data_IF_050872399357
#
_entry.id   IF_050872399357
#
_cell.length_a   1.000
_cell.length_b   1.000
_cell.length_c   1.000
_cell.angle_alpha   90.00
_cell.angle_beta   90.00
_cell.angle_gamma   90.00
#
_symmetry.space_group_name_H-M   'P 1'
#
loop_
_entity.id
_entity.type
_entity.pdbx_description
1 polymer ?
#
# COMPACT_ATOMS: atom_id res chain seq x y z
N UNK A 1 6.43 35.07 -43.68
CA UNK A 1 6.32 34.33 -42.67
C UNK A 1 5.18 33.40 -42.40
N UNK A 2 4.83 32.68 -43.32
CA UNK A 2 3.93 31.51 -43.35
C UNK A 2 3.85 30.61 -43.64
N UNK A 3 4.81 29.69 -43.96
CA UNK A 3 5.50 28.16 -44.44
C UNK A 3 5.39 27.13 -43.53
N UNK A 4 5.43 27.67 -42.53
CA UNK A 4 5.70 26.24 -41.37
C UNK A 4 4.07 25.50 -40.95
N UNK A 5 3.05 26.69 -40.92
CA UNK A 5 2.28 26.22 -40.32
C UNK A 5 1.53 24.95 -40.87
N UNK A 6 1.24 24.91 -42.20
CA UNK A 6 0.80 24.12 -43.66
C UNK A 6 1.67 22.90 -43.02
N UNK A 7 2.92 22.56 -42.77
CA UNK A 7 3.23 21.15 -42.96
C UNK A 7 3.11 20.66 -41.33
N UNK A 8 2.93 21.23 -40.34
CA UNK A 8 2.23 20.80 -39.28
C UNK A 8 0.72 20.02 -39.44
N UNK A 9 0.03 21.12 -39.62
CA UNK A 9 -1.39 20.41 -39.83
C UNK A 9 -1.01 19.81 -40.89
N UNK A 10 -0.55 19.54 -42.39
CA UNK A 10 -0.81 18.60 -42.95
C UNK A 10 -0.62 16.86 -42.19
N UNK A 11 0.30 17.09 -41.50
CA UNK A 11 1.19 15.74 -41.40
C UNK A 11 -0.04 15.14 -39.85
N UNK A 12 -0.95 16.05 -39.07
CA UNK A 12 -1.34 15.85 -37.93
C UNK A 12 -2.40 15.15 -38.74
N UNK A 13 -3.23 15.73 -39.64
CA UNK A 13 -4.43 15.65 -40.70
C UNK A 13 -3.75 14.40 -41.31
N UNK A 14 -3.04 14.04 -42.10
CA UNK A 14 -2.22 12.87 -42.74
C UNK A 14 -2.21 11.49 -41.80
N UNK A 15 -1.98 11.88 -40.70
CA UNK A 15 -1.75 10.64 -39.33
C UNK A 15 -3.08 10.18 -38.74
N UNK A 16 -4.07 11.17 -38.60
CA UNK A 16 -5.18 10.77 -38.19
C UNK A 16 -5.97 10.74 -39.26
N UNK A 17 -5.65 10.82 -40.52
CA UNK A 17 -6.55 10.25 -41.84
C UNK A 17 -6.03 8.73 -41.64
N UNK A 18 -4.40 8.63 -41.70
CA UNK A 18 -3.94 7.88 -41.61
C UNK A 18 -4.79 6.23 -39.83
N UNK A 19 -4.70 7.13 -39.17
CA UNK A 19 -4.98 5.89 -37.98
C UNK A 19 -6.96 6.03 -37.89
N UNK A 20 -7.46 7.14 -38.70
CA UNK A 20 -8.84 6.53 -39.00
C UNK A 20 -9.13 5.96 -40.15
N UNK A 21 -8.38 5.79 -40.75
CA UNK A 21 -7.91 4.45 -42.14
C UNK A 21 -7.66 3.16 -41.91
N UNK A 22 -6.67 3.24 -40.68
CA UNK A 22 -6.17 1.65 -39.89
C UNK A 22 -7.64 1.59 -38.98
N UNK A 23 -8.09 2.03 -38.63
CA UNK A 23 -9.45 2.09 -37.62
C UNK A 23 -10.87 1.36 -38.02
N UNK A 24 -10.77 2.30 -39.85
CA UNK A 24 -12.05 1.90 -40.54
C UNK A 24 -11.62 0.88 -42.31
N UNK A 25 -10.55 0.76 -42.13
CA UNK A 25 -10.12 -0.24 -43.02
C UNK A 25 -9.82 -2.17 -42.38
N UNK A 26 -10.91 -2.89 -42.00
CA UNK A 26 -10.89 -3.89 -41.37
C UNK A 26 -9.38 -4.21 -41.22
N UNK A 27 -9.26 -5.31 -40.63
CA UNK A 27 -7.64 -6.26 -40.32
C UNK A 27 -7.00 -6.69 -41.66
N UNK A 28 -6.70 -6.06 -42.16
CA UNK A 28 -5.82 -6.62 -43.46
C UNK A 28 -5.31 -7.66 -43.83
N UNK A 29 -5.85 -7.84 -45.21
CA UNK A 29 -5.70 -9.84 -45.47
C UNK A 29 -4.55 -10.48 -45.21
N UNK A 30 -3.13 -9.57 -45.07
CA UNK A 30 -1.97 -10.26 -45.06
C UNK A 30 -2.39 -10.21 -43.54
N UNK A 31 -2.21 -9.63 -42.24
CA UNK A 31 -3.08 -10.20 -41.16
C UNK A 31 -3.34 -10.74 -40.74
N UNK A 32 -4.59 -11.03 -41.68
CA UNK A 32 -5.45 -12.39 -41.52
C UNK A 32 -4.74 -13.80 -41.69
N UNK A 33 -4.32 -13.22 -42.97
CA UNK A 33 -3.63 -14.88 -42.84
C UNK A 33 -2.34 -15.43 -42.77
N UNK A 34 -1.81 -14.45 -42.20
CA UNK A 34 -0.03 -14.45 -40.31
C UNK A 34 -1.25 -14.93 -39.22
N UNK A 35 -2.36 -14.11 -39.00
CA UNK A 35 -2.59 -14.89 -37.58
C UNK A 35 -3.76 -16.37 -37.98
N UNK A 36 -4.20 -16.74 -39.23
CA UNK A 36 -4.60 -17.44 -39.69
C UNK A 36 -3.29 -18.96 -39.67
N UNK A 37 -2.19 -18.45 -39.94
CA UNK A 37 -0.79 -19.49 -40.36
C UNK A 37 -0.49 -19.52 -38.68
N UNK A 38 -0.55 -18.91 -37.36
CA UNK A 38 0.12 -18.80 -36.46
C UNK A 38 -0.97 -19.52 -35.49
N UNK A 39 -2.20 -19.48 -35.87
CA UNK A 39 -3.37 -20.18 -35.37
C UNK A 39 -2.97 -21.87 -35.93
N UNK A 40 -2.68 -22.15 -36.97
CA UNK A 40 -2.32 -23.15 -37.31
C UNK A 40 -1.12 -23.89 -37.19
N UNK A 41 0.02 -23.16 -36.45
CA UNK A 41 1.58 -23.92 -36.22
C UNK A 41 1.01 -24.66 -35.13
N UNK A 42 0.03 -24.61 -34.02
CA UNK A 42 -0.20 -25.65 -32.96
C UNK A 42 -1.14 -26.77 -33.48
N UNK A 43 -1.56 -26.81 -34.22
CA UNK A 43 -1.85 -28.10 -34.99
C UNK A 43 -0.69 -28.87 -35.84
N UNK A 44 -0.13 -28.28 -36.78
CA UNK A 44 0.84 -28.51 -37.67
C UNK A 44 2.36 -29.28 -36.70
N UNK A 45 2.15 -28.67 -35.24
CA UNK A 45 3.83 -29.03 -34.52
C UNK A 45 3.73 -30.64 -34.01
N UNK A 46 2.62 -31.40 -34.17
CA UNK A 46 2.24 -32.81 -33.71
C UNK A 46 2.20 -33.16 -32.33
N UNK A 47 1.84 -34.15 -32.23
CA UNK A 47 1.87 -35.07 -31.18
C UNK A 47 2.69 -34.72 -29.92
N UNK A 48 4.12 -34.57 -30.03
CA UNK A 48 5.19 -34.47 -28.89
C UNK A 48 4.94 -32.74 -28.78
N UNK A 49 4.02 -31.80 -29.83
CA UNK A 49 4.04 -30.12 -29.14
C UNK A 49 2.92 -30.23 -27.86
N UNK A 50 2.00 -31.44 -28.07
CA UNK A 50 1.07 -31.17 -27.14
C UNK A 50 0.90 -30.93 -25.56
N UNK A 51 1.07 -29.50 -25.30
CA UNK A 51 1.14 -29.30 -23.68
C UNK A 51 -0.17 -30.08 -22.90
N UNK A 52 0.29 -31.05 -22.00
CA UNK A 52 -0.38 -31.77 -20.70
C UNK A 52 -0.95 -30.32 -19.70
N UNK A 53 -2.12 -29.82 -19.24
CA UNK A 53 -2.64 -29.24 -18.53
C UNK A 53 -1.58 -29.61 -17.27
N UNK A 54 -1.39 -30.93 -16.88
CA UNK A 54 -0.26 -31.21 -15.76
C UNK A 54 0.41 -30.74 -15.99
N UNK A 55 1.29 -30.59 -17.07
CA UNK A 55 2.65 -30.32 -17.30
C UNK A 55 2.82 -28.42 -16.29
N UNK A 56 2.14 -27.39 -16.85
CA UNK A 56 1.69 -26.46 -16.59
C UNK A 56 1.54 -26.13 -14.65
N UNK A 57 0.82 -27.23 -13.95
CA UNK A 57 0.62 -27.26 -12.86
C UNK A 57 1.57 -26.84 -11.68
N UNK A 58 2.82 -26.69 -12.31
CA UNK A 58 3.88 -26.49 -11.29
C UNK A 58 4.42 -25.03 -11.24
N UNK A 59 4.09 -24.48 -12.34
CA UNK A 59 4.13 -23.07 -12.88
C UNK A 59 2.75 -22.24 -11.70
N UNK A 60 1.81 -22.57 -11.94
CA UNK A 60 0.57 -22.08 -11.52
C UNK A 60 0.99 -22.02 -10.01
N UNK A 61 1.01 -23.26 -9.78
CA UNK A 61 1.57 -23.72 -7.53
C UNK A 61 2.06 -22.66 -7.21
N UNK A 62 3.78 -22.45 -8.13
CA UNK A 62 4.90 -21.10 -8.00
C UNK A 62 4.08 -20.03 -7.73
N UNK A 63 3.24 -19.61 -9.12
CA UNK A 63 2.76 -18.44 -8.77
C UNK A 63 1.83 -18.05 -7.84
N UNK A 64 0.61 -18.84 -7.65
CA UNK A 64 0.28 -19.00 -6.45
C UNK A 64 0.49 -19.01 -4.90
N UNK A 65 1.44 -19.89 -4.65
CA UNK A 65 2.30 -19.60 -3.56
C UNK A 65 3.15 -18.02 -3.36
N UNK A 66 3.96 -17.54 -4.05
CA UNK A 66 4.37 -16.26 -4.44
C UNK A 66 3.27 -15.81 -4.33
N UNK A 67 2.45 -15.47 -5.52
CA UNK A 67 1.03 -14.50 -4.62
C UNK A 67 0.66 -14.60 -3.27
N UNK A 68 0.23 -15.38 -2.58
CA UNK A 68 0.32 -15.76 -0.73
C UNK A 68 1.07 -15.13 -0.16
N UNK A 69 2.65 -15.70 -0.18
CA UNK A 69 3.43 -15.01 0.63
C UNK A 69 3.70 -13.33 0.07
N UNK A 70 3.43 -12.98 -0.79
CA UNK A 70 3.08 -11.50 -1.04
C UNK A 70 2.58 -10.72 -0.32
N UNK A 71 1.20 -11.32 -0.61
CA UNK A 71 0.13 -10.51 0.43
C UNK A 71 0.08 -11.25 1.59
N UNK A 72 0.58 -12.11 2.10
CA UNK A 72 1.04 -12.04 3.42
C UNK A 72 1.83 -11.18 4.30
N UNK A 73 3.44 -10.66 3.44
CA UNK A 73 4.10 -10.17 3.75
C UNK A 73 3.60 -8.33 3.95
N UNK A 74 2.74 -8.38 2.62
CA UNK A 74 1.63 -7.03 2.54
C UNK A 74 0.90 -6.78 4.08
N UNK A 75 0.11 -7.69 3.94
CA UNK A 75 -0.79 -7.64 5.42
C UNK A 75 -0.03 -7.83 6.76
N UNK A 76 0.75 -8.60 7.12
CA UNK A 76 1.77 -8.56 8.07
C UNK A 76 2.43 -7.51 8.92
N UNK A 77 3.72 -7.12 7.57
CA UNK A 77 3.91 -5.77 8.31
C UNK A 77 3.77 -4.52 7.43
N UNK A 78 2.82 -4.51 6.14
CA UNK A 78 2.42 -3.61 5.88
C UNK A 78 1.25 -2.78 6.67
N UNK A 79 0.71 -3.61 6.95
CA UNK A 79 -0.98 -3.04 7.73
C UNK A 79 -0.64 -3.27 8.97
N UNK A 80 -0.61 -4.20 9.31
CA UNK A 80 -0.55 -5.03 11.48
C UNK A 80 0.96 -4.45 11.93
N UNK A 81 1.82 -4.60 11.52
CA UNK A 81 2.91 -4.07 12.33
C UNK A 81 3.09 -2.76 12.16
N UNK A 82 2.55 -2.20 10.85
CA UNK A 82 2.91 -0.36 10.18
C UNK A 82 1.48 0.25 11.10
N UNK A 83 0.72 -0.33 11.20
CA UNK A 83 -0.44 0.55 12.56
C UNK A 83 0.08 0.60 13.67
N UNK A 84 0.83 -0.72 14.19
CA UNK A 84 1.18 -0.68 15.62
C UNK A 84 2.17 0.11 15.69
N UNK A 85 2.71 0.42 14.52
CA UNK A 85 4.47 1.46 14.72
C UNK A 85 3.90 2.67 14.50
N UNK A 86 2.69 3.06 13.84
CA UNK A 86 2.02 4.51 13.75
C UNK A 86 1.41 5.04 15.41
N UNK A 87 0.97 4.04 16.39
CA UNK A 87 0.19 4.88 16.95
C UNK A 87 1.33 4.12 18.46
N UNK A 88 2.73 3.53 18.04
CA UNK A 88 3.46 3.27 20.03
C UNK A 88 4.28 4.56 20.00
N UNK A 89 3.83 5.29 21.29
CA UNK A 89 4.49 6.48 21.97
C UNK A 89 5.91 5.80 22.45
N UNK A 90 6.51 6.98 22.56
CA UNK A 90 8.06 6.61 23.68
C UNK A 90 7.13 6.25 24.97
N UNK A 91 7.90 5.21 25.82
CA UNK A 91 7.66 4.60 26.94
C UNK A 91 8.59 5.00 27.38
N UNK A 92 9.05 5.83 28.04
CA UNK A 92 9.83 6.54 29.57
C UNK A 92 9.57 6.07 31.06
N UNK A 93 10.11 5.48 31.53
CA UNK A 93 10.28 4.81 32.97
C UNK A 93 10.85 5.88 33.76
N UNK A 94 10.18 6.74 34.68
CA UNK A 94 10.79 8.08 35.39
C UNK A 94 11.19 7.10 36.88
N UNK A 95 12.27 6.94 37.17
CA UNK A 95 12.73 6.23 38.50
C UNK A 95 12.98 7.13 39.25
N UNK A 96 12.41 6.99 40.42
CA UNK A 96 12.32 8.57 40.94
C UNK A 96 13.55 7.85 42.65
N UNK A 97 14.38 8.06 41.96
CA UNK A 97 15.37 7.33 43.35
C UNK A 97 15.04 8.58 44.38
N UNK A 98 15.08 8.41 45.45
CA UNK A 98 15.19 9.44 46.19
C UNK A 98 16.54 9.39 46.78
N UNK A 99 17.27 10.92 46.96
CA UNK A 99 18.82 10.68 47.21
C UNK A 99 18.82 10.55 48.34
N UNK A 100 19.31 9.44 48.99
CA UNK A 100 19.88 9.03 49.98
C UNK A 100 19.30 7.28 50.65
N UNK A 101 19.00 6.67 49.40
CA UNK A 101 18.93 5.23 49.68
C UNK A 101 20.59 4.85 49.81
N UNK A 102 20.84 3.85 51.16
CA UNK A 102 21.90 3.57 51.73
C UNK A 102 22.56 2.10 49.96
N UNK A 103 23.79 2.31 49.62
CA UNK A 103 24.20 1.74 49.08
C UNK A 103 23.54 -0.35 48.99
N UNK A 104 23.22 -0.64 48.65
CA UNK A 104 22.84 -2.32 49.50
C UNK A 104 23.82 -3.03 49.95
N UNK A 105 24.97 -2.76 49.95
CA UNK A 105 26.07 -3.28 50.12
C UNK A 105 27.00 -2.63 51.38
N UNK A 106 26.38 -1.69 52.34
CA UNK A 106 26.72 -1.26 53.63
C UNK A 106 26.66 -2.23 54.79
N UNK A 107 26.81 -3.45 55.05
CA UNK A 107 26.46 -4.07 55.89
C UNK A 107 28.09 -4.70 56.32
N UNK A 108 28.68 -3.42 56.71
CA UNK A 108 30.09 -3.61 56.85
C UNK A 108 30.15 -3.62 59.01
N UNK A 109 30.52 -4.44 59.40
CA UNK A 109 30.16 -4.35 60.89
C UNK A 109 30.70 -3.34 62.20
N UNK A 110 31.66 -2.15 61.46
CA UNK A 110 31.88 -0.54 62.05
C UNK A 110 31.43 0.74 61.45
N UNK A 111 30.40 0.76 61.83
CA UNK A 111 29.70 1.79 61.59
C UNK A 111 29.10 2.81 62.88
N UNK A 112 29.68 3.77 62.74
CA UNK A 112 29.55 4.58 64.13
C UNK A 112 28.18 5.50 65.01
N UNK A 113 27.80 4.56 65.60
CA UNK A 113 26.63 5.48 66.20
C UNK A 113 26.78 6.40 66.59
N UNK A 114 26.04 7.36 65.51
CA UNK A 114 25.51 8.88 65.70
C UNK A 114 24.03 9.39 65.69
N UNK A 115 23.81 9.53 67.16
CA UNK A 115 22.44 9.59 67.76
C UNK A 115 21.58 11.07 66.64
N UNK A 116 20.09 10.61 66.74
CA UNK A 116 19.40 11.94 66.34
C UNK A 116 18.83 12.28 65.28
N UNK A 117 17.74 11.65 64.79
CA UNK A 117 16.38 11.79 64.40
C UNK A 117 15.83 12.69 64.94
N UNK A 118 15.72 14.20 64.24
CA UNK A 118 14.55 14.83 63.96
C UNK A 118 13.32 14.71 63.62
N UNK A 119 12.13 13.96 64.43
CA UNK A 119 10.87 13.38 63.55
C UNK A 119 10.51 15.14 63.17
N UNK A 120 10.09 15.18 62.01
CA UNK A 120 9.04 16.16 60.84
C UNK A 120 9.96 16.97 60.53
N UNK A 121 10.11 17.44 58.90
CA UNK A 121 10.50 18.40 58.02
C UNK A 121 9.18 19.09 58.28
N UNK A 122 9.31 20.59 58.96
CA UNK A 122 8.91 21.43 58.56
C UNK A 122 8.57 21.75 57.20
N UNK A 123 7.64 22.03 56.55
CA UNK A 123 7.23 22.75 55.25
C UNK A 123 8.20 23.77 54.48
N UNK A 124 9.49 23.70 54.48
CA UNK A 124 10.56 24.88 53.97
C UNK A 124 11.56 23.91 53.16
N UNK A 125 12.11 22.69 52.92
CA UNK A 125 12.93 21.98 52.24
C UNK A 125 12.57 21.61 50.97
N UNK A 126 11.12 23.02 50.09
CA UNK A 126 10.66 22.55 48.37
C UNK A 126 11.65 22.19 47.70
N UNK A 127 12.64 22.19 47.67
CA UNK A 127 14.10 22.16 46.53
C UNK A 127 14.99 21.27 47.12
N UNK A 128 13.96 19.53 47.80
CA UNK A 128 15.53 18.26 47.54
C UNK A 128 15.26 17.88 46.10
N UNK A 129 16.34 18.32 45.54
CA UNK A 129 16.85 17.93 44.09
C UNK A 129 16.59 16.25 43.71
N UNK A 130 15.44 16.22 43.23
CA UNK A 130 15.10 14.40 42.79
C UNK A 130 15.03 14.44 41.70
N UNK A 131 16.98 13.39 41.63
CA UNK A 131 17.08 13.15 40.06
C UNK A 131 15.80 11.95 39.35
N UNK A 132 15.28 12.53 39.14
CA UNK A 132 14.37 11.80 37.77
C UNK A 132 14.82 11.43 36.89
N UNK A 133 15.73 9.99 37.07
CA UNK A 133 16.42 9.00 35.80
C UNK A 133 15.50 8.36 35.20
N UNK A 134 15.26 9.55 33.51
CA UNK A 134 13.96 8.71 32.51
C UNK A 134 14.85 7.83 31.81
N UNK A 135 14.41 6.47 32.15
CA UNK A 135 15.01 5.65 31.39
C UNK A 135 14.12 5.36 30.20
N UNK A 136 14.46 5.93 28.84
CA UNK A 136 14.04 5.62 27.52
C UNK A 136 14.00 4.19 27.02
N UNK A 137 12.75 3.51 27.39
CA UNK A 137 12.12 2.40 26.63
C UNK A 137 12.62 2.21 24.97
N UNK A 138 13.72 0.71 24.83
CA UNK A 138 13.37 1.17 22.64
C UNK A 138 12.23 0.44 22.46
N UNK A 139 11.73 1.43 21.66
CA UNK A 139 10.24 1.03 20.84
C UNK A 139 10.63 -0.87 20.56
N UNK A 140 9.43 -1.13 20.42
CA UNK A 140 9.32 -3.12 20.07
C UNK A 140 8.82 -2.74 18.84
N UNK A 141 8.55 -1.64 18.00
CA UNK A 141 8.59 -2.00 16.77
C UNK A 141 9.76 -1.54 15.71
N UNK A 142 10.74 -1.66 16.41
CA UNK A 142 12.38 -1.10 15.48
C UNK A 142 12.98 -2.40 15.27
N UNK A 143 12.35 -3.23 15.55
CA UNK A 143 12.56 -4.78 14.92
C UNK A 143 11.82 -5.79 14.65
N UNK A 144 11.29 -6.00 12.93
CA UNK A 144 10.20 -6.88 12.77
C UNK A 144 10.36 -8.18 13.42
N UNK A 145 11.68 -8.62 13.27
CA UNK A 145 11.81 -10.22 14.62
C UNK A 145 10.97 -9.83 15.63
N UNK A 146 11.31 -8.90 16.33
CA UNK A 146 10.88 -8.29 17.46
C UNK A 146 9.45 -8.41 17.96
N UNK A 147 8.51 -7.36 16.94
CA UNK A 147 7.62 -7.34 16.65
C UNK A 147 7.15 -8.40 16.20
N UNK A 148 7.29 -9.75 15.69
CA UNK A 148 6.28 -10.68 15.16
C UNK A 148 6.65 -11.83 16.49
N UNK A 149 7.62 -11.72 17.16
CA UNK A 149 7.82 -12.22 18.69
C UNK A 149 6.60 -11.56 19.66
N UNK A 150 6.38 -10.66 19.87
CA UNK A 150 5.35 -9.85 20.70
C UNK A 150 4.24 -10.47 20.15
N UNK A 151 3.89 -10.51 18.47
CA UNK A 151 2.29 -10.93 18.37
C UNK A 151 2.70 -12.03 18.40
N UNK A 152 3.15 -13.07 18.63
CA UNK A 152 3.35 -14.67 18.76
C UNK A 152 3.31 -14.88 20.23
N UNK A 153 3.84 -13.60 20.76
CA UNK A 153 3.47 -14.41 22.96
C UNK A 153 1.96 -13.62 23.00
N UNK A 154 1.36 -12.94 22.28
CA UNK A 154 0.45 -12.51 22.86
C UNK A 154 -0.83 -13.41 22.03
N UNK A 155 -1.07 -13.95 21.19
CA UNK A 155 -2.22 -14.57 20.28
C UNK A 155 -1.45 -15.78 19.23
N UNK A 156 -0.30 -16.01 19.70
CA UNK A 156 0.43 -17.06 18.88
C UNK A 156 0.73 -17.16 17.40
N UNK A 157 0.58 -18.12 16.55
CA UNK A 157 1.16 -17.90 14.89
C UNK A 157 0.37 -17.23 14.17
N UNK A 158 -0.97 -17.52 14.44
CA UNK A 158 -2.03 -16.75 13.66
C UNK A 158 -2.20 -15.51 14.48
N UNK A 159 -1.33 -14.72 14.77
CA UNK A 159 -1.82 -13.34 15.47
C UNK A 159 -0.79 -12.12 14.28
N UNK A 160 -0.30 -12.96 13.74
CA UNK A 160 0.53 -12.31 12.26
C UNK A 160 -0.63 -11.84 11.40
N UNK A 161 -1.70 -12.38 11.53
CA UNK A 161 -3.03 -12.14 10.61
C UNK A 161 -4.45 -11.62 11.43
N UNK A 162 -4.13 -11.09 12.27
CA UNK A 162 -4.98 -10.36 13.29
C UNK A 162 -5.95 -8.98 12.43
N UNK A 163 -6.71 -9.49 12.53
CA UNK A 163 -7.94 -8.67 11.67
C UNK A 163 -8.08 -9.10 10.13
N UNK A 164 -7.36 -9.99 9.82
CA UNK A 164 -7.47 -10.57 7.67
C UNK A 164 -8.97 -10.98 7.66
N UNK A 165 -9.60 -11.13 8.43
CA UNK A 165 -11.23 -11.50 7.83
C UNK A 165 -12.16 -10.17 7.75
N UNK A 166 -11.72 -8.77 8.97
CA UNK A 166 -12.39 -7.60 8.70
C UNK A 166 -11.78 -7.18 7.76
N UNK A 167 -10.74 -7.31 7.06
CA UNK A 167 -9.85 -6.66 5.97
C UNK A 167 -10.31 -7.37 4.68
N UNK A 168 -10.36 -8.10 4.29
CA UNK A 168 -11.26 -9.02 3.56
C UNK A 168 -12.58 -8.52 3.18
N UNK A 169 -13.37 -8.32 4.45
CA UNK A 169 -14.56 -7.94 4.17
C UNK A 169 -14.62 -6.59 4.03
N UNK A 170 -13.98 -5.74 4.66
CA UNK A 170 -13.60 -3.98 4.40
C UNK A 170 -13.54 -4.05 3.02
N UNK A 171 -12.28 -4.70 2.10
CA UNK A 171 -11.98 -5.17 0.64
C UNK A 171 -12.88 -5.42 -0.48
N UNK A 172 -13.79 -6.43 0.38
CA UNK A 172 -15.02 -6.73 -0.39
C UNK A 172 -15.82 -5.52 -0.41
N UNK A 173 -16.53 -5.47 0.44
CA UNK A 173 -17.97 -4.29 0.48
C UNK A 173 -17.03 -2.96 -0.34
N UNK A 174 -16.07 -2.66 -0.38
CA UNK A 174 -15.37 -1.49 -1.11
C UNK A 174 -15.22 -1.51 -2.56
N UNK A 175 -14.59 -2.74 -2.76
CA UNK A 175 -14.42 -2.78 -4.04
C UNK A 175 -16.04 -3.12 -5.10
N UNK A 176 -16.74 -3.93 -4.09
CA UNK A 176 -18.01 -4.15 -4.98
C UNK A 176 -18.91 -2.88 -4.78
N UNK A 177 -18.99 -1.91 -3.75
CA UNK A 177 -19.55 -0.99 -3.62
C UNK A 177 -18.75 0.03 -4.75
N UNK A 178 -17.68 0.10 -5.15
CA UNK A 178 -17.35 0.93 -5.89
C UNK A 178 -17.28 0.47 -7.13
N UNK A 179 -17.53 -0.73 -7.58
CA UNK A 179 -17.65 -1.03 -8.71
C UNK A 179 -19.43 -0.88 -9.43
N UNK A 180 -20.00 -1.44 -8.25
CA UNK A 180 -21.14 -1.25 -8.56
C UNK A 180 -21.45 0.35 -9.04
N UNK A 181 -21.24 1.23 -8.49
CA UNK A 181 -21.55 2.56 -8.32
C UNK A 181 -21.35 3.56 -9.10
N UNK A 182 -19.74 2.77 -9.90
CA UNK A 182 -19.35 3.14 -10.94
C UNK A 182 -19.96 2.55 -12.07
N UNK A 183 -19.90 1.53 -12.39
CA UNK A 183 -21.41 1.05 -13.37
C UNK A 183 -22.38 1.59 -13.38
N UNK A 184 -23.41 1.71 -12.57
CA UNK A 184 -24.23 2.49 -12.60
C UNK A 184 -24.35 4.04 -12.68
N UNK A 185 -23.21 4.44 -12.83
CA UNK A 185 -22.91 5.88 -13.06
C UNK A 185 -21.88 6.52 -14.13
N UNK A 186 -21.61 5.46 -15.11
CA UNK A 186 -21.48 5.71 -16.36
C UNK A 186 -19.82 6.55 -15.96
N UNK A 187 -18.94 6.69 -15.25
CA UNK A 187 -18.21 7.36 -15.02
C UNK A 187 -16.66 7.00 -15.34
N UNK A 188 -15.93 8.13 -15.94
CA UNK A 188 -14.60 7.78 -16.36
C UNK A 188 -13.86 7.77 -15.53
N UNK A 189 -12.68 7.49 -15.29
CA UNK A 189 -11.27 7.53 -14.47
C UNK A 189 -11.13 8.43 -12.90
N UNK A 190 -11.74 9.18 -13.65
CA UNK A 190 -11.52 10.54 -12.33
C UNK A 190 -13.32 10.74 -11.49
N UNK A 191 -13.88 10.04 -12.18
CA UNK A 191 -14.99 9.74 -11.43
C UNK A 191 -15.16 8.49 -10.33
N UNK A 192 -14.69 7.15 -11.41
CA UNK A 192 -14.24 6.19 -10.44
C UNK A 192 -13.36 6.82 -9.22
N UNK A 193 -12.36 7.62 -9.38
CA UNK A 193 -11.63 7.72 -8.00
C UNK A 193 -12.53 9.22 -6.89
N UNK A 194 -13.61 9.90 -6.85
CA UNK A 194 -14.62 10.02 -6.72
C UNK A 194 -15.49 9.04 -6.05
N UNK A 195 -15.88 8.34 -6.51
CA UNK A 195 -16.60 6.82 -5.63
C UNK A 195 -15.98 6.67 -5.26
N UNK A 196 -14.93 6.26 -5.28
CA UNK A 196 -13.78 5.59 -4.04
C UNK A 196 -13.88 6.56 -2.96
N UNK A 197 -13.52 7.81 -2.75
CA UNK A 197 -13.57 8.31 -1.95
C UNK A 197 -14.89 8.38 -0.79
N UNK A 198 -15.88 8.54 -1.90
CA UNK A 198 -17.12 8.29 -1.12
C UNK A 198 -17.23 7.06 -0.50
N UNK A 199 -17.40 6.13 -0.82
CA UNK A 199 -17.02 4.51 -0.59
C UNK A 199 -16.71 4.07 0.53
N UNK A 200 -15.50 5.03 0.82
CA UNK A 200 -14.15 5.31 1.93
C UNK A 200 -14.73 5.56 2.82
N UNK A 201 -15.33 7.09 2.79
CA UNK A 201 -15.93 7.52 3.96
C UNK A 201 -17.28 7.02 4.69
N UNK A 202 -18.30 6.62 3.53
CA UNK A 202 -19.50 5.25 4.19
C UNK A 202 -18.54 4.31 4.82
N UNK A 203 -17.50 3.80 4.24
CA UNK A 203 -16.74 2.48 5.36
C UNK A 203 -16.15 2.62 6.74
N UNK A 204 -15.90 4.26 6.90
CA UNK A 204 -14.57 4.62 7.78
C UNK A 204 -15.17 3.95 9.09
N UNK A 205 -16.45 3.04 9.18
CA UNK A 205 -16.09 2.84 10.66
C UNK A 205 -16.21 1.54 10.43
N UNK A 206 -16.12 0.29 9.41
CA UNK A 206 -15.63 -0.71 9.25
C UNK A 206 -13.97 -0.42 9.20
N UNK A 207 -13.52 0.35 8.38
CA UNK A 207 -11.96 0.32 8.53
C UNK A 207 -11.26 0.61 9.84
N UNK A 208 -11.84 1.72 10.87
CA UNK A 208 -11.37 1.58 12.35
C UNK A 208 -11.60 0.46 12.58
N UNK A 209 -12.74 -0.11 12.57
CA UNK A 209 -12.62 -2.03 13.29
C UNK A 209 -11.91 -2.77 13.17
N UNK A 210 -11.58 -2.68 11.82
CA UNK A 210 -10.48 -3.53 11.26
C UNK A 210 -9.53 -2.95 11.95
N UNK A 211 -8.34 -1.55 11.87
CA UNK A 211 -7.73 -1.06 12.52
C UNK A 211 -7.54 -1.60 14.46
N UNK A 212 -8.86 -1.08 15.00
CA UNK A 212 -9.03 -1.74 16.37
C UNK A 212 -8.33 -3.32 16.97
N UNK A 213 -9.01 -4.36 15.73
CA UNK A 213 -8.84 -5.58 15.65
C UNK A 213 -7.02 -6.21 15.58
N UNK A 214 -6.19 -4.95 14.78
CA UNK A 214 -5.09 -4.87 14.60
C UNK A 214 -4.25 -4.50 15.67
N UNK A 215 -4.35 -3.51 16.55
CA UNK A 215 -3.87 -2.73 17.78
C UNK A 215 -4.78 -3.26 19.42
N UNK A 216 -5.37 -3.90 18.90
CA UNK A 216 -5.83 -4.02 19.94
C UNK A 216 -5.67 -5.22 21.13
N UNK A 217 -5.24 -5.18 22.62
CA UNK A 217 -5.16 -6.72 23.31
C UNK A 217 -6.17 -7.77 22.88
N UNK A 218 -6.13 -8.86 22.80
CA UNK A 218 -6.72 -9.99 22.48
C UNK A 218 -8.22 -10.17 23.90
N UNK A 219 -9.78 -9.71 23.38
CA UNK A 219 -10.70 -9.95 24.01
C UNK A 219 -11.97 -10.90 23.65
N UNK A 220 -12.32 -11.03 24.59
CA UNK A 220 -13.40 -12.32 24.70
C UNK A 220 -14.75 -11.54 23.90
N UNK A 221 -14.86 -9.99 23.78
CA UNK A 221 -15.44 -10.00 23.05
C UNK A 221 -15.83 -9.79 21.99
N UNK A 222 -16.85 -10.01 21.26
CA UNK A 222 -17.41 -10.37 19.89
C UNK A 222 -16.81 -9.12 18.96
N UNK A 223 -16.50 -9.54 17.91
CA UNK A 223 -15.93 -8.01 17.13
C UNK A 223 -17.53 -6.87 16.75
N UNK A 224 -18.02 -7.65 16.60
CA UNK A 224 -19.61 -6.75 16.47
C UNK A 224 -19.61 -5.72 17.66
N UNK A 225 -19.05 -6.16 18.62
CA UNK A 225 -19.53 -5.69 19.93
C UNK A 225 -18.72 -4.13 20.59
N UNK A 226 -17.63 -4.43 19.39
CA UNK A 226 -16.84 -3.38 19.48
C UNK A 226 -16.84 -1.78 18.65
N UNK A 227 -17.88 -1.83 18.04
CA UNK A 227 -18.33 -1.02 17.28
C UNK A 227 -18.59 0.06 18.11
N UNK A 228 -17.79 1.44 17.51
CA UNK A 228 -17.91 2.75 18.41
C UNK A 228 -19.01 3.48 18.17
N UNK A 229 -19.34 4.05 18.83
CA UNK A 229 -21.45 4.62 18.72
C UNK A 229 -20.69 5.91 17.59
N UNK A 230 -21.86 5.78 16.57
CA UNK A 230 -21.70 6.60 15.70
C UNK A 230 -21.56 7.90 15.42
N UNK A 231 -22.14 8.64 16.98
CA UNK A 231 -21.78 10.33 17.56
C UNK A 231 -20.11 10.62 17.54
N UNK A 232 -19.81 9.97 18.01
CA UNK A 232 -18.08 9.49 18.23
C UNK A 232 -17.17 9.81 16.67
N UNK A 233 -17.81 8.86 15.85
CA UNK A 233 -17.65 8.32 14.42
C UNK A 233 -17.21 9.69 13.65
N UNK A 234 -18.03 10.77 13.85
CA UNK A 234 -17.83 12.29 13.33
C UNK A 234 -15.95 12.74 12.66
N UNK A 235 -15.35 12.26 14.17
CA UNK A 235 -14.24 12.35 14.66
C UNK A 235 -13.48 11.88 13.03
N UNK A 236 -13.81 10.59 12.49
CA UNK A 236 -13.14 9.71 11.58
C UNK A 236 -13.34 10.67 10.10
N UNK A 237 -14.69 11.29 9.90
CA UNK A 237 -14.84 11.66 8.83
C UNK A 237 -13.69 12.32 7.44
N UNK A 238 -12.96 13.34 8.76
CA UNK A 238 -11.48 13.92 8.05
C UNK A 238 -10.72 13.39 7.42
N UNK A 239 -10.06 12.69 8.36
CA UNK A 239 -9.06 11.52 8.00
C UNK A 239 -9.32 10.71 7.20
N UNK A 240 -10.12 10.13 7.47
CA UNK A 240 -10.64 9.21 6.51
C UNK A 240 -10.87 9.61 4.60
N UNK A 241 -11.46 11.17 4.56
CA UNK A 241 -11.27 11.46 3.25
C UNK A 241 -9.96 12.03 3.10
N UNK A 242 -9.52 12.36 3.87
CA UNK A 242 -7.94 12.81 3.51
C UNK A 242 -6.89 11.39 2.90
N UNK A 243 -7.25 10.31 3.88
CA UNK A 243 -6.45 9.47 3.47
C UNK A 243 -7.25 8.42 2.30
N UNK A 244 -8.12 8.58 1.63
CA UNK A 244 -8.39 8.32 0.47
C UNK A 244 -8.31 8.96 -0.38
N UNK A 245 -8.55 10.08 -0.24
CA UNK A 245 -8.17 11.35 -1.27
C UNK A 245 -6.60 10.94 -2.25
N UNK A 246 -5.57 10.60 -0.67
CA UNK A 246 -4.44 10.62 -0.73
C UNK A 246 -3.89 9.49 -1.61
N UNK A 247 -4.66 8.08 -1.15
CA UNK A 247 -4.66 6.47 -1.83
C UNK A 247 -5.01 7.15 -3.57
N UNK A 248 -5.76 7.96 -4.08
CA UNK A 248 -6.35 7.92 -5.25
C UNK A 248 -5.21 8.98 -5.60
N UNK A 249 -4.99 9.76 -4.86
CA UNK A 249 -3.68 10.69 -5.62
C UNK A 249 -2.24 9.58 -6.14
N UNK A 250 -1.97 8.76 -5.12
CA UNK A 250 -0.88 8.14 -5.44
C UNK A 250 -0.86 7.14 -6.60
N UNK A 251 -2.32 6.69 -7.07
CA UNK A 251 -2.55 6.47 -8.27
C UNK A 251 -2.50 7.52 -9.74
N UNK A 252 -3.58 8.18 -9.47
CA UNK A 252 -3.33 9.73 -10.82
C UNK A 252 -2.63 10.33 -10.38
N UNK A 253 -1.84 10.74 -9.84
CA UNK A 253 -0.49 12.21 -9.83
C UNK A 253 0.69 11.57 -10.71
N UNK A 254 0.98 9.68 -10.48
CA UNK A 254 1.72 9.24 -11.20
C UNK A 254 1.29 8.95 -12.54
N UNK A 255 0.52 8.47 -13.11
CA UNK A 255 -0.60 8.11 -13.81
C UNK A 255 -0.75 9.79 -15.01
N UNK A 256 -0.92 10.62 -14.23
CA UNK A 256 -1.29 11.87 -14.90
C UNK A 256 0.31 12.32 -15.62
N UNK A 257 1.39 11.96 -14.76
CA UNK A 257 2.89 12.56 -15.18
C UNK A 257 3.13 11.92 -16.30
N UNK A 258 2.98 10.20 -16.30
CA UNK A 258 2.88 9.42 -17.45
C UNK A 258 2.51 10.15 -18.86
N UNK A 259 1.26 10.40 -18.41
CA UNK A 259 0.70 11.14 -20.21
C UNK A 259 0.96 12.34 -20.35
N UNK A 260 1.59 13.26 -19.21
CA UNK A 260 1.84 14.91 -19.11
C UNK A 260 3.30 14.44 -20.59
N UNK A 261 4.20 13.64 -20.19
CA UNK A 261 5.73 13.42 -20.34
C UNK A 261 5.56 12.40 -21.41
N UNK A 262 4.18 11.89 -21.87
CA UNK A 262 3.73 11.28 -23.61
C UNK A 262 4.69 9.82 -23.59
N UNK A 263 4.60 9.30 -22.14
CA UNK A 263 5.07 8.13 -22.19
C UNK A 263 4.22 6.84 -22.85
N UNK A 264 3.04 6.94 -23.15
CA UNK A 264 2.03 6.15 -23.80
C UNK A 264 2.56 6.04 -25.18
N UNK A 265 3.48 6.94 -25.67
CA UNK A 265 3.19 7.08 -27.17
C UNK A 265 5.24 6.87 -27.77
N UNK A 266 5.75 6.28 -26.76
CA UNK A 266 6.87 6.36 -27.39
C UNK A 266 7.67 5.55 -28.91
N UNK A 267 7.43 5.81 -29.16
CA UNK A 267 8.10 5.07 -30.83
C UNK A 267 9.66 4.57 -29.97
N UNK A 268 9.29 3.13 -30.58
CA UNK A 268 10.31 1.97 -30.16
C UNK A 268 11.72 2.44 -31.27
N UNK A 269 10.89 2.96 -32.85
CA UNK A 269 12.00 2.99 -33.93
C UNK A 269 13.00 4.42 -33.35
N UNK A 270 12.45 5.48 -32.75
CA UNK A 270 13.28 6.52 -32.44
C UNK A 270 14.21 6.54 -31.83
N UNK A 271 13.65 5.71 -30.54
CA UNK A 271 14.62 5.30 -29.51
C UNK A 271 15.89 4.50 -30.11
N UNK A 272 15.20 3.32 -30.87
CA UNK A 272 16.85 2.40 -31.47
C UNK A 272 17.57 3.36 -32.36
N UNK A 273 16.61 4.35 -32.88
CA UNK A 273 17.84 5.60 -34.08
C UNK A 273 18.87 6.12 -33.16
N UNK A 274 17.98 6.90 -31.96
CA UNK A 274 18.87 7.98 -30.65
C UNK A 274 19.62 6.63 -30.27
N UNK A 275 19.93 5.55 -29.97
CA UNK A 275 20.96 4.45 -29.35
C UNK A 275 21.67 4.17 -30.36
N UNK A 276 21.32 3.76 -31.86
CA UNK A 276 22.46 3.61 -32.79
C UNK A 276 23.20 5.24 -33.29
N UNK A 277 22.87 6.21 -32.97
CA UNK A 277 23.30 7.37 -33.30
C UNK A 277 24.20 8.28 -32.04
N UNK A 278 24.01 7.08 -31.01
CA UNK A 278 24.82 7.49 -29.49
C UNK A 278 24.36 9.43 -29.18
N UNK A 279 23.26 9.21 -29.53
CA UNK A 279 22.59 10.93 -28.64
C UNK A 279 22.68 10.23 -27.59
N UNK A 280 23.45 10.81 -26.77
CA UNK A 280 23.27 10.51 -25.24
C UNK A 280 22.32 11.79 -24.44
N UNK A 281 21.68 12.60 -25.13
CA UNK A 281 21.00 13.75 -24.58
C UNK A 281 19.55 13.10 -24.50
N UNK A 282 18.93 12.42 -25.36
CA UNK A 282 18.00 11.72 -25.54
C UNK A 282 17.91 10.60 -25.34
N UNK A 283 18.58 10.28 -25.12
CA UNK A 283 18.71 8.87 -24.05
C UNK A 283 18.46 9.43 -22.58
N UNK A 284 19.22 10.29 -21.96
CA UNK A 284 19.20 10.85 -21.20
C UNK A 284 17.58 11.11 -20.30
N UNK A 285 17.19 12.18 -21.47
CA UNK A 285 15.91 12.47 -21.19
C UNK A 285 14.69 11.59 -21.15
N UNK A 286 14.98 11.00 -22.11
CA UNK A 286 13.55 9.75 -21.63
C UNK A 286 14.09 9.17 -20.69
N UNK A 287 15.24 8.61 -20.01
CA UNK A 287 15.56 7.60 -18.88
C UNK A 287 15.30 8.44 -17.60
N UNK A 288 15.27 10.27 -17.78
CA UNK A 288 14.88 10.84 -16.96
C UNK A 288 13.12 11.22 -16.73
N UNK A 289 12.13 10.96 -18.44
CA UNK A 289 10.69 10.87 -18.11
C UNK A 289 10.45 9.57 -17.62
N UNK A 290 10.79 8.45 -17.70
CA UNK A 290 10.75 7.05 -16.97
C UNK A 290 11.00 7.05 -15.47
N UNK A 291 12.21 8.14 -15.33
CA UNK A 291 12.17 8.05 -13.85
C UNK A 291 11.49 8.68 -12.58
N UNK A 292 10.90 10.22 -13.67
CA UNK A 292 9.86 10.82 -13.09
C UNK A 292 8.65 10.04 -12.60
N UNK A 293 7.99 9.31 -13.50
CA UNK A 293 6.62 8.65 -12.58
C UNK A 293 6.97 7.78 -11.26
N UNK A 294 8.01 6.72 -11.37
CA UNK A 294 8.23 6.21 -9.80
C UNK A 294 9.00 7.73 -9.04
N UNK A 295 9.52 8.74 -9.40
CA UNK A 295 10.04 9.82 -8.37
C UNK A 295 8.78 10.17 -7.85
N UNK A 296 7.31 10.51 -8.84
CA UNK A 296 6.64 11.06 -8.50
C UNK A 296 5.72 10.46 -7.25
N UNK A 297 5.57 9.10 -7.86
CA UNK A 297 4.78 8.27 -6.70
C UNK A 297 5.43 7.71 -5.34
N UNK A 298 6.59 7.72 -5.65
CA UNK A 298 7.19 7.87 -3.89
C UNK A 298 7.05 9.19 -2.91
N UNK A 299 7.43 10.15 -4.33
CA UNK A 299 7.02 11.22 -3.48
C UNK A 299 5.95 11.52 -2.60
N UNK A 300 4.40 11.30 -3.72
CA UNK A 300 3.09 11.00 -2.93
C UNK A 300 2.81 10.14 -2.17
N UNK A 301 3.41 9.01 -2.16
CA UNK A 301 3.73 8.17 -0.76
C UNK A 301 3.70 8.32 0.11
N UNK A 302 5.37 8.74 0.42
CA UNK A 302 5.89 9.75 1.49
C UNK A 302 5.05 10.92 2.27
N UNK A 303 4.79 11.53 1.19
CA UNK A 303 4.85 13.27 1.80
C UNK A 303 3.25 13.09 1.64
N UNK A 304 2.06 12.76 1.16
CA UNK A 304 0.75 12.82 1.01
C UNK A 304 0.57 11.35 1.78
N UNK A 305 0.32 10.03 1.39
CA UNK A 305 0.11 9.22 1.72
C UNK A 305 0.21 8.80 3.17
N UNK A 306 1.78 8.95 3.29
CA UNK A 306 1.65 8.60 4.92
C UNK A 306 1.58 9.20 5.79
N UNK A 307 1.23 10.24 5.69
CA UNK A 307 0.94 11.39 6.79
C UNK A 307 -0.50 11.36 6.92
N UNK A 308 -1.03 10.98 5.81
CA UNK A 308 -2.92 10.72 6.02
C UNK A 308 -2.90 9.11 6.27
N UNK A 309 -2.11 7.94 6.28
CA UNK A 309 -2.54 6.84 7.13
C UNK A 309 -1.87 6.78 8.99
N UNK A 310 -1.01 7.42 8.71
CA UNK A 310 -0.14 7.84 10.41
C UNK A 310 -1.70 8.29 11.06
N UNK A 311 -2.22 9.43 10.36
CA UNK A 311 -2.92 10.58 11.12
C UNK A 311 -4.13 9.65 11.55
N UNK A 312 -4.86 8.74 10.27
CA UNK A 312 -6.15 8.07 10.57
C UNK A 312 -6.09 6.97 11.37
N UNK A 313 -4.81 6.16 11.15
CA UNK A 313 -4.91 4.81 12.07
C UNK A 313 -4.67 5.42 13.84
N UNK A 314 -3.73 6.47 14.00
CA UNK A 314 -3.66 7.34 15.44
C UNK A 314 -5.14 7.60 16.09
N UNK A 315 -5.56 8.37 15.04
CA UNK A 315 -7.21 8.98 15.66
C UNK A 315 -8.17 7.59 15.61
N UNK A 316 -7.96 6.38 14.80
CA UNK A 316 -8.59 5.47 15.02
C UNK A 316 -8.49 4.35 16.43
N UNK A 317 -7.18 4.81 16.67
CA UNK A 317 -6.82 4.10 18.14
C UNK A 317 -7.11 4.97 19.32
N UNK A 318 -7.29 6.07 19.09
CA UNK A 318 -7.74 6.95 20.00
C UNK A 318 -9.32 6.98 20.81
N UNK A 319 -10.24 6.33 19.79
CA UNK A 319 -11.34 5.65 19.64
C UNK A 319 -11.53 4.41 20.20
N UNK A 320 -10.68 4.03 20.23
CA UNK A 320 -10.62 2.61 21.02
C UNK A 320 -11.08 2.79 22.41
N UNK A 321 -12.33 1.76 22.34
CA UNK A 321 -13.00 2.13 24.27
C UNK A 321 -12.27 1.65 24.93
N UNK A 322 -12.11 2.38 26.01
CA UNK A 322 -11.42 2.69 27.19
C UNK A 322 -11.23 1.11 28.40
N UNK A 323 -12.11 0.23 28.21
CA UNK A 323 -12.13 -1.04 28.92
C UNK A 323 -10.90 -1.86 27.85
N UNK A 324 -10.38 -1.58 26.17
CA UNK A 324 -9.33 -2.10 25.77
C UNK A 324 -8.19 -1.28 25.83
N UNK A 325 -7.39 -2.29 25.83
CA UNK A 325 -6.00 -1.53 26.05
C UNK A 325 -5.45 -1.73 24.48
N UNK A 326 -4.15 -1.50 24.02
CA UNK A 326 -3.46 -1.14 22.86
C UNK A 326 -2.37 -2.46 23.22
N UNK A 327 -1.77 -3.09 22.01
CA UNK A 327 -0.78 -3.99 22.28
C UNK A 327 0.73 -3.86 22.45
N UNK A 328 0.69 -2.18 22.04
CA UNK A 328 2.55 -1.55 22.41
C UNK A 328 1.42 -0.43 23.15
N UNK A 329 2.33 0.02 23.59
CA UNK A 329 2.16 1.68 24.64
C UNK A 329 1.48 2.41 23.72
N UNK A 330 0.70 3.07 24.08
CA UNK A 330 0.05 4.15 23.58
C UNK A 330 -0.69 5.14 24.21
N UNK A 331 0.01 6.65 24.18
CA UNK A 331 -0.62 7.89 24.51
C UNK A 331 -1.51 8.41 23.26
N UNK A 332 -2.86 7.92 24.69
CA UNK A 332 -4.14 8.74 24.19
C UNK A 332 -4.79 10.26 24.32
N UNK A 333 -3.65 10.49 25.21
CA UNK A 333 -3.54 11.87 25.73
C UNK A 333 -2.93 12.89 25.31
N UNK A 334 -1.64 12.48 24.57
CA UNK A 334 -1.00 13.27 23.80
C UNK A 334 -1.79 13.65 22.53
N UNK A 335 -2.54 13.13 22.40
CA UNK A 335 -3.27 12.98 21.14
C UNK A 335 -4.84 13.78 20.90
N UNK A 336 -5.58 13.37 22.29
CA UNK A 336 -7.06 14.16 22.31
C UNK A 336 -6.99 15.49 23.40
N UNK A 337 -6.08 15.46 24.32
CA UNK A 337 -5.58 16.12 25.35
C UNK A 337 -7.26 16.67 25.74
N UNK A 338 -7.39 18.11 25.78
CA UNK A 338 -8.66 18.94 26.36
C UNK A 338 -9.60 19.14 24.95
N UNK A 339 -9.37 18.64 23.73
CA UNK A 339 -10.17 18.69 22.45
C UNK A 339 -11.49 18.16 22.33
N UNK A 340 -12.46 19.27 22.59
CA UNK A 340 -13.55 19.06 22.21
C UNK A 340 -13.89 18.76 20.93
N UNK A 341 -14.37 16.76 20.55
CA UNK A 341 -14.66 16.69 18.94
C UNK A 341 -16.08 17.00 18.55
N UNK A 342 -16.73 17.25 19.42
CA UNK A 342 -18.02 17.73 19.02
C UNK A 342 -18.08 19.49 18.98
N UNK A 343 -17.00 20.05 19.28
CA UNK A 343 -16.69 21.53 18.97
C UNK A 343 -16.56 21.56 17.29
N UNK A 344 -17.35 23.22 16.96
CA UNK A 344 -16.88 23.50 15.23
C UNK A 344 -15.00 23.71 15.32
N UNK A 345 -14.83 22.47 14.69
CA UNK A 345 -12.94 22.58 14.45
C UNK A 345 -12.58 21.85 14.95
N UNK A 346 -12.84 21.06 15.78
CA UNK A 346 -12.78 20.20 16.60
C UNK A 346 -11.61 18.98 16.08
N UNK A 347 -12.68 18.30 14.98
CA UNK A 347 -12.17 17.60 14.00
C UNK A 347 -10.44 17.80 13.29
N UNK A 348 -10.82 19.43 12.59
CA UNK A 348 -9.92 19.81 12.38
C UNK A 348 -8.35 19.59 13.25
N UNK A 349 -8.65 20.37 14.64
CA UNK A 349 -7.20 20.11 15.73
C UNK A 349 -6.88 19.18 16.01
N UNK A 350 -7.92 18.19 16.09
CA UNK A 350 -7.45 16.74 16.14
C UNK A 350 -6.65 15.71 15.27
N UNK A 351 -6.96 15.78 13.91
CA UNK A 351 -6.40 16.10 12.72
C UNK A 351 -4.79 16.35 12.96
N UNK A 352 -4.50 17.65 13.24
CA UNK A 352 -3.02 18.56 13.02
C UNK A 352 -2.90 18.10 14.12
N UNK A 353 -3.02 17.81 15.38
CA UNK A 353 -2.63 17.39 16.93
C UNK A 353 -2.10 15.71 16.59
N UNK A 354 -2.56 14.62 16.20
CA UNK A 354 -2.13 13.82 15.81
C UNK A 354 -1.38 13.30 14.48
N UNK A 355 -1.04 14.10 13.53
CA UNK A 355 0.25 14.22 12.94
C UNK A 355 1.44 14.75 14.03
N UNK A 356 1.03 15.92 14.43
CA UNK A 356 1.93 16.69 15.12
C UNK A 356 2.87 16.05 16.52
N UNK A 357 2.39 15.15 17.04
CA UNK A 357 2.29 14.01 17.90
C UNK A 357 3.30 12.80 17.61
N UNK A 358 3.11 12.72 16.41
CA UNK A 358 4.33 11.88 15.63
C UNK A 358 5.53 12.14 15.67
N UNK A 359 6.83 12.08 16.06
CA UNK A 359 7.90 12.58 16.28
C UNK A 359 8.86 11.69 14.71
N UNK A 360 9.76 12.47 14.91
CA UNK A 360 10.38 12.61 13.38
C UNK A 360 11.36 10.82 13.88
N UNK A 361 11.54 10.87 14.63
CA UNK A 361 12.15 9.36 14.94
C UNK A 361 11.59 8.25 14.51
N UNK A 362 9.84 7.94 15.09
CA UNK A 362 8.96 7.41 14.65
C UNK A 362 8.71 7.09 13.05
N UNK A 363 8.43 8.90 12.74
CA UNK A 363 8.67 8.60 11.04
C UNK A 363 9.73 7.32 10.45
N UNK A 364 11.05 7.70 10.31
CA UNK A 364 12.07 7.52 9.65
C UNK A 364 11.98 5.84 10.71
N UNK A 365 11.42 5.05 11.82
CA UNK A 365 11.20 3.91 12.03
C UNK A 365 10.14 3.47 10.97
N UNK A 366 9.36 4.11 10.96
CA UNK A 366 8.04 3.81 9.95
C UNK A 366 8.33 3.76 8.37
N UNK A 367 9.56 3.99 8.04
CA UNK A 367 9.87 4.34 6.67
C UNK A 367 10.94 3.13 6.38
N UNK A 368 11.47 2.67 7.43
CA UNK A 368 12.66 1.48 7.56
C UNK A 368 11.27 0.50 7.15
N UNK A 369 10.61 0.30 8.38
CA UNK A 369 9.05 -0.83 8.22
C UNK A 369 8.86 -0.96 6.31
N UNK A 370 8.60 -0.14 5.90
CA UNK A 370 8.10 -0.24 4.30
C UNK A 370 9.16 -0.32 3.70
N UNK A 371 10.25 -0.27 3.83
CA UNK A 371 11.55 -0.42 3.28
C UNK A 371 11.69 -1.89 3.25
N UNK A 372 11.75 -2.36 4.49
CA UNK A 372 12.11 -3.71 4.92
C UNK A 372 11.11 -4.51 4.19
N UNK A 373 9.58 -3.88 3.86
CA UNK A 373 8.54 -4.67 3.41
C UNK A 373 8.56 -4.92 1.65
N UNK A 374 9.09 -3.89 0.98
CA UNK A 374 8.92 -3.61 -0.25
C UNK A 374 10.33 -4.69 -0.51
N UNK A 375 11.95 -4.66 0.13
CA UNK A 375 12.81 -5.48 -0.11
C UNK A 375 12.42 -7.22 -0.02
N UNK A 376 11.71 -7.14 1.02
CA UNK A 376 10.99 -8.85 1.22
C UNK A 376 10.49 -9.22 -0.20
N UNK A 377 9.60 -8.28 -0.28
CA UNK A 377 8.52 -8.58 -1.71
C UNK A 377 9.24 -8.95 -2.38
N UNK A 378 10.26 -7.91 -2.78
CA UNK A 378 11.48 -7.85 -4.27
C UNK A 378 11.67 -9.29 -4.38
N UNK A 379 12.62 -9.96 -3.14
CA UNK A 379 12.86 -10.88 -2.76
C UNK A 379 11.98 -12.22 -3.22
N UNK A 380 10.96 -12.06 -2.95
CA UNK A 380 10.26 -13.08 -3.38
C UNK A 380 9.37 -13.01 -4.82
N UNK A 381 9.22 -12.26 -5.29
CA UNK A 381 9.02 -12.16 -6.78
C UNK A 381 10.42 -12.77 -7.36
N UNK A 382 11.07 -12.05 -7.02
CA UNK A 382 12.46 -12.29 -7.80
C UNK A 382 12.99 -13.87 -7.37
N UNK A 383 13.25 -14.42 -6.48
CA UNK A 383 12.79 -15.82 -6.45
C UNK A 383 12.13 -16.62 -7.39
N UNK A 384 10.61 -16.26 -7.09
CA UNK A 384 9.30 -17.10 -7.71
C UNK A 384 9.81 -16.73 -9.42
N UNK A 385 9.91 -15.99 -9.83
CA UNK A 385 10.56 -15.68 -11.40
C UNK A 385 11.73 -16.22 -11.77
N UNK A 386 12.74 -16.47 -10.96
CA UNK A 386 13.71 -17.59 -11.18
C UNK A 386 13.15 -18.82 -11.39
N UNK A 387 12.46 -19.50 -10.34
CA UNK A 387 11.66 -20.53 -10.05
C UNK A 387 10.68 -20.76 -11.52
N UNK A 388 9.98 -20.14 -11.89
CA UNK A 388 9.32 -20.17 -13.08
C UNK A 388 10.01 -20.63 -14.22
N UNK A 389 10.37 -19.61 -14.42
CA UNK A 389 11.57 -19.60 -15.40
C UNK A 389 12.16 -21.14 -15.57
N UNK A 390 12.80 -21.41 -14.57
CA UNK A 390 13.26 -22.59 -14.86
C UNK A 390 11.92 -24.26 -14.98
N UNK A 391 11.58 -23.56 -14.54
CA UNK A 391 9.90 -24.63 -15.00
C UNK A 391 9.47 -24.77 -15.93
N UNK A 392 9.60 -23.23 -16.36
CA UNK A 392 8.90 -23.34 -17.78
C UNK A 392 10.30 -23.92 -18.82
N UNK A 393 11.22 -23.49 -18.45
CA UNK A 393 12.59 -24.55 -19.40
C UNK A 393 12.61 -26.31 -19.34
N UNK A 394 12.62 -26.56 -18.31
CA UNK A 394 12.00 -28.07 -18.13
C UNK A 394 10.83 -28.51 -18.63
N UNK A 395 9.61 -27.59 -18.32
CA UNK A 395 8.26 -28.12 -19.87
C UNK A 395 8.89 -28.21 -21.47
N UNK A 396 9.79 -27.30 -21.31
CA UNK A 396 10.29 -26.94 -22.95
C UNK A 396 9.90 -26.05 -23.68
N UNK A 397 10.75 -24.89 -23.32
CA UNK A 397 10.14 -23.13 -24.23
C UNK A 397 9.55 -23.43 -25.26
N UNK A 398 10.05 -23.74 -26.10
CA UNK A 398 9.80 -24.02 -27.75
C UNK A 398 8.36 -24.38 -27.82
N UNK A 399 7.67 -25.54 -26.94
CA UNK A 399 6.34 -25.94 -26.93
C UNK A 399 5.23 -24.32 -26.41
N UNK A 400 6.05 -23.92 -25.23
CA UNK A 400 5.20 -22.92 -24.59
C UNK A 400 5.26 -21.83 -25.43
N UNK A 401 5.87 -21.78 -25.94
CA UNK A 401 6.09 -20.20 -27.12
C UNK A 401 5.12 -20.83 -28.19
N UNK A 402 5.18 -21.86 -29.17
CA UNK A 402 4.39 -22.22 -30.32
C UNK A 402 2.70 -22.08 -29.68
N UNK A 403 2.37 -22.62 -28.36
CA UNK A 403 1.04 -22.75 -28.20
C UNK A 403 0.44 -21.32 -27.71
N UNK A 404 1.75 -20.53 -26.81
CA UNK A 404 0.96 -19.23 -26.52
C UNK A 404 1.00 -17.87 -28.01
N UNK A 405 1.63 -18.63 -29.23
CA UNK A 405 1.90 -17.95 -30.18
C UNK A 405 0.30 -18.51 -31.09
N UNK A 406 -0.17 -19.58 -30.70
CA UNK A 406 -1.22 -19.78 -31.42
C UNK A 406 -2.02 -19.34 -30.77
N UNK A 407 -2.41 -19.61 -29.55
CA UNK A 407 -3.39 -19.24 -28.73
C UNK A 407 -3.76 -18.24 -28.46
N UNK A 408 -2.93 -17.02 -28.59
CA UNK A 408 -3.01 -15.51 -28.90
C UNK A 408 -3.60 -15.05 -30.40
N UNK A 409 -3.43 -15.72 -31.12
CA UNK A 409 -3.57 -15.87 -32.73
C UNK A 409 -5.21 -16.03 -33.02
N UNK A 410 -5.72 -17.46 -32.16
CA UNK A 410 -6.98 -17.71 -31.70
C UNK A 410 -8.23 -16.23 -31.68
N UNK A 411 -7.11 -16.25 -29.98
CA UNK A 411 -8.18 -14.89 -29.62
C UNK A 411 -8.77 -14.14 -30.02
N UNK A 412 -7.07 -13.22 -30.97
CA UNK A 412 -7.53 -12.15 -31.70
C UNK A 412 -8.44 -12.86 -33.36
N UNK A 413 -8.39 -13.63 -33.30
CA UNK A 413 -9.33 -14.19 -34.79
C UNK A 413 -10.87 -14.20 -34.39
N UNK A 414 -11.03 -14.41 -33.01
CA UNK A 414 -12.31 -14.78 -32.48
C UNK A 414 -13.02 -12.87 -32.26
N UNK A 415 -11.80 -12.25 -31.75
CA UNK A 415 -12.35 -10.93 -31.29
C UNK A 415 -12.54 -10.17 -32.42
N UNK A 416 -12.16 -10.64 -33.89
CA UNK A 416 -11.93 -10.01 -34.95
C UNK A 416 -13.37 -10.51 -36.34
N UNK A 417 -13.69 -11.93 -35.62
CA UNK A 417 -15.14 -12.71 -36.27
C UNK A 417 -16.10 -12.02 -35.18
N UNK A 418 -15.96 -11.44 -33.59
CA UNK A 418 -17.01 -10.78 -32.82
C UNK A 418 -17.34 -9.72 -33.36
N UNK A 419 -16.56 -8.82 -34.15
CA UNK A 419 -16.20 -7.39 -34.04
C UNK A 419 -17.22 -7.81 -35.96
N UNK A 420 -17.08 -8.26 -36.94
CA UNK A 420 -17.05 -8.24 -37.83
C UNK A 420 -19.12 -9.40 -37.78
N UNK A 421 -20.04 -9.64 -36.45
CA UNK A 421 -20.73 -10.77 -36.57
C UNK A 421 -21.57 -9.15 -35.77
N UNK A 422 -20.97 -8.45 -35.18
CA UNK A 422 -21.80 -7.00 -34.81
C UNK A 422 -22.10 -6.29 -35.28
N UNK A 423 -20.98 -5.82 -36.60
CA UNK A 423 -21.28 -5.20 -37.76
C UNK A 423 -22.13 -5.56 -38.59
N UNK A 424 -22.47 -6.83 -38.70
CA UNK A 424 -23.54 -7.61 -39.80
C UNK A 424 -24.88 -7.28 -39.08
N UNK A 425 -24.97 -7.51 -37.78
CA UNK A 425 -26.15 -7.65 -36.94
C UNK A 425 -26.88 -6.05 -36.99
N UNK A 426 -25.80 -4.75 -36.98
CA UNK A 426 -26.22 -3.43 -37.29
C UNK A 426 -26.69 -2.85 -38.53
N UNK A 427 -26.35 -4.01 -39.64
CA UNK A 427 -26.75 -3.56 -40.85
C UNK A 427 -28.26 -4.25 -41.18
N UNK A 428 -28.66 -5.40 -40.57
CA UNK A 428 -29.78 -6.08 -40.74
C UNK A 428 -31.18 -5.58 -40.04
N UNK A 429 -31.28 -4.83 -38.86
CA UNK A 429 -31.69 -3.70 -38.54
C UNK A 429 -32.09 -2.63 -38.54
#
# INVERSE_FOLDING_TARGET
>A
MSAVGGAFIGHVVKRSMQAAQDHFSGPSQEMIDQLNHDAELYEKAGPEMELNPRELLPVLITGLIALVLIASIRYTIGEVMASLAMIESPSSTAIIEPKGAPPPYADGPDAPLNEKEPLMPAEADADADVEITVINHKHITSKVVNTIGLLHRIGGFRARWRGLGLSVLYHMLHAGATNLLASFLGFSIFGNAVIYIFVSIGLARLHMLWTHSMIAHPSEKSIFRRFVPRKQCKALLLPSLVFATAQQATFLLPLSVAFALKLDNIDHGEMMHAAHNQDCAKIMLTGLRFLAVPATALFVALAVLLPAAVTLTRIEATLLPEDEQTIVPFDRAAIMGDIDTTSRGGCRALFVQAWRSFDRSARLRLVKVYVKMVFAQITIVFIAAHLMVAELYLIGGERLAIFAKSAIAQVKLMAIEAHKQAEQGAVAN
#
